data_IF_046814163427
#
_entry.id   IF_046814163427
#
_cell.length_a   1.000
_cell.length_b   1.000
_cell.length_c   1.000
_cell.angle_alpha   90.00
_cell.angle_beta   90.00
_cell.angle_gamma   90.00
#
_symmetry.space_group_name_H-M   'P 1'
#
loop_
_entity.id
_entity.type
_entity.pdbx_description
1 polymer ?
#
# COMPACT_ATOMS: atom_id res chain seq x y z
N UNK A 1 58.46 -38.45 -23.58
CA UNK A 1 58.16 -36.87 -23.90
C UNK A 1 56.57 -36.77 -22.90
N UNK A 2 56.83 -35.38 -21.84
CA UNK A 2 57.42 -34.48 -21.30
C UNK A 2 56.62 -33.95 -20.48
N UNK A 3 57.30 -33.45 -19.19
CA UNK A 3 56.23 -32.91 -18.25
C UNK A 3 54.77 -33.21 -17.89
N UNK A 4 55.04 -32.98 -16.25
CA UNK A 4 55.59 -32.40 -15.08
C UNK A 4 54.51 -31.18 -14.42
N UNK A 5 54.21 -30.96 -13.39
CA UNK A 5 53.93 -29.52 -12.87
C UNK A 5 51.95 -29.11 -12.38
N UNK A 6 51.79 -29.09 -12.06
CA UNK A 6 51.19 -28.53 -10.25
C UNK A 6 50.16 -27.23 -10.43
N UNK A 7 49.26 -27.25 -9.43
CA UNK A 7 49.03 -26.37 -8.51
C UNK A 7 48.25 -25.22 -9.30
N UNK A 8 46.81 -24.60 -9.07
CA UNK A 8 45.85 -23.76 -8.40
C UNK A 8 44.88 -24.03 -8.50
N UNK A 9 44.16 -24.36 -7.40
CA UNK A 9 43.79 -23.79 -6.28
C UNK A 9 43.49 -21.89 -6.16
N UNK A 10 42.16 -21.63 -6.16
CA UNK A 10 42.10 -20.57 -6.04
C UNK A 10 40.27 -20.19 -5.61
N UNK A 11 39.81 -20.75 -4.31
CA UNK A 11 39.80 -19.50 -3.25
C UNK A 11 39.40 -18.07 -3.77
N UNK A 12 37.64 -18.60 -4.30
CA UNK A 12 36.77 -16.80 -3.81
C UNK A 12 36.34 -16.91 -2.87
N UNK A 13 37.18 -15.97 -2.03
CA UNK A 13 36.87 -15.39 -0.81
C UNK A 13 36.00 -14.04 -1.12
N UNK A 14 34.50 -14.24 -0.56
CA UNK A 14 34.39 -12.72 0.64
C UNK A 14 34.25 -11.60 -0.26
N UNK A 15 32.90 -10.91 -0.34
CA UNK A 15 32.94 -9.62 -0.57
C UNK A 15 31.50 -9.76 0.54
N UNK A 16 31.34 -9.48 1.92
CA UNK A 16 29.88 -8.69 2.67
C UNK A 16 30.07 -7.23 2.03
N UNK A 17 28.92 -6.82 1.43
CA UNK A 17 28.74 -5.93 1.10
C UNK A 17 28.23 -4.92 1.91
N UNK A 18 29.22 -4.36 3.25
CA UNK A 18 29.02 -3.63 4.22
C UNK A 18 28.42 -2.19 3.51
N UNK A 19 26.93 -1.64 3.55
CA UNK A 19 26.01 -0.60 3.15
C UNK A 19 26.62 0.00 4.40
N UNK A 20 27.88 1.14 4.38
CA UNK A 20 27.55 2.58 5.43
C UNK A 20 27.03 3.35 4.68
N UNK A 21 25.36 3.78 4.89
CA UNK A 21 25.06 4.98 4.59
C UNK A 21 25.50 5.92 4.96
N UNK A 22 26.24 6.57 4.65
CA UNK A 22 26.99 8.27 4.78
C UNK A 22 25.36 9.03 4.60
N UNK A 23 24.94 9.73 5.55
CA UNK A 23 24.24 10.70 5.86
C UNK A 23 24.86 11.79 5.23
N UNK A 24 24.01 12.25 3.71
CA UNK A 24 25.14 13.99 3.93
C UNK A 24 24.36 14.60 4.52
N UNK A 25 25.77 15.55 4.92
CA UNK A 25 25.30 16.66 5.81
C UNK A 25 24.89 18.05 4.82
N UNK A 26 23.50 18.31 4.65
CA UNK A 26 22.87 19.85 4.23
C UNK A 26 23.76 20.91 5.37
N UNK A 27 24.71 21.26 4.82
CA UNK A 27 25.33 23.13 5.72
C UNK A 27 24.18 23.70 4.84
N UNK A 28 23.31 24.51 6.04
CA UNK A 28 23.09 25.65 5.58
C UNK A 28 23.19 26.43 6.63
N UNK A 29 24.44 27.40 6.92
CA UNK A 29 24.12 28.38 7.78
C UNK A 29 22.95 29.51 7.05
N UNK A 30 22.14 30.19 7.64
CA UNK A 30 21.59 31.59 8.03
C UNK A 30 20.80 31.83 9.36
N UNK A 31 21.30 32.17 10.22
CA UNK A 31 20.65 33.00 11.32
C UNK A 31 19.18 33.59 11.50
N UNK A 32 18.25 33.01 11.94
CA UNK A 32 17.63 34.05 12.61
C UNK A 32 16.55 33.17 14.16
N UNK A 33 16.89 34.11 14.92
CA UNK A 33 16.50 33.47 16.56
C UNK A 33 14.87 33.43 16.61
N UNK A 34 14.18 32.87 17.35
CA UNK A 34 13.13 32.85 18.30
C UNK A 34 11.96 32.17 17.07
N UNK A 35 12.01 30.81 17.24
CA UNK A 35 11.06 30.30 18.28
C UNK A 35 11.19 28.73 18.27
N UNK A 36 11.74 28.92 19.73
CA UNK A 36 12.70 27.81 20.18
C UNK A 36 11.14 27.49 21.09
N UNK A 37 11.54 25.82 21.44
CA UNK A 37 10.45 25.11 22.12
C UNK A 37 8.55 24.70 21.34
N UNK A 38 8.74 23.74 20.33
CA UNK A 38 8.11 22.87 20.42
C UNK A 38 7.98 21.85 19.09
N UNK A 39 9.41 21.41 18.89
CA UNK A 39 9.24 20.23 18.17
C UNK A 39 10.62 19.75 18.57
N UNK A 40 10.44 18.56 20.04
CA UNK A 40 11.12 17.65 20.25
C UNK A 40 10.22 16.60 20.71
N UNK A 41 8.87 16.11 20.28
CA UNK A 41 8.30 15.01 20.28
C UNK A 41 7.68 14.18 18.87
N UNK A 42 8.55 13.89 18.12
CA UNK A 42 8.02 12.76 17.73
C UNK A 42 8.95 11.87 16.68
N UNK A 43 10.40 11.66 17.58
CA UNK A 43 11.88 11.24 16.68
C UNK A 43 12.22 10.56 17.74
N UNK A 44 11.27 9.82 18.96
CA UNK A 44 12.33 9.24 20.04
C UNK A 44 11.00 7.86 19.69
N UNK A 45 10.75 7.20 18.89
CA UNK A 45 10.43 5.56 18.68
C UNK A 45 11.32 5.03 18.03
N UNK A 46 12.34 4.57 17.58
CA UNK A 46 13.03 3.67 16.57
C UNK A 46 14.57 3.36 17.09
N UNK A 47 15.34 3.86 17.93
CA UNK A 47 16.56 4.17 18.45
C UNK A 47 16.71 2.96 19.87
N UNK A 48 15.79 2.83 20.33
CA UNK A 48 15.93 1.69 21.38
C UNK A 48 16.98 0.08 20.90
N UNK A 49 17.65 -0.06 21.86
CA UNK A 49 18.51 -1.69 21.50
C UNK A 49 17.42 -2.49 21.00
N UNK A 50 17.19 -3.31 19.81
CA UNK A 50 16.58 -4.49 20.03
C UNK A 50 16.50 -5.25 20.88
N UNK A 51 15.57 -5.44 21.63
CA UNK A 51 15.42 -6.77 22.34
C UNK A 51 16.27 -7.85 21.83
N UNK A 52 16.46 -8.36 20.75
CA UNK A 52 16.97 -9.17 20.20
C UNK A 52 18.25 -9.18 19.65
N UNK A 53 18.64 -7.82 19.40
CA UNK A 53 20.00 -7.47 19.46
C UNK A 53 20.75 -8.06 20.47
N UNK A 54 20.45 -7.25 22.26
CA UNK A 54 20.66 -7.60 22.79
C UNK A 54 20.92 -9.18 23.69
N UNK A 55 19.78 -9.56 22.98
CA UNK A 55 19.77 -11.81 23.12
C UNK A 55 21.08 -12.02 22.54
N UNK A 56 21.70 -11.62 20.96
CA UNK A 56 22.60 -11.53 20.21
C UNK A 56 24.37 -11.68 20.91
N UNK A 57 23.68 -10.34 21.24
CA UNK A 57 25.07 -9.72 22.03
C UNK A 57 25.74 -10.77 23.00
N UNK A 58 24.28 -10.68 24.04
CA UNK A 58 24.98 -11.54 25.33
C UNK A 58 25.38 -13.30 25.00
N UNK A 59 24.59 -14.02 24.19
CA UNK A 59 24.86 -14.96 23.65
C UNK A 59 26.08 -14.97 23.24
N UNK A 60 26.75 -14.12 21.91
CA UNK A 60 28.20 -14.11 22.04
C UNK A 60 29.08 -13.55 23.22
N UNK A 61 28.86 -12.99 24.17
CA UNK A 61 29.44 -13.36 25.53
C UNK A 61 29.45 -13.96 26.42
N UNK A 62 28.45 -14.85 26.24
CA UNK A 62 28.19 -16.27 26.68
C UNK A 62 29.08 -17.03 26.12
N UNK A 63 29.37 -16.56 25.10
CA UNK A 63 30.63 -18.07 23.97
C UNK A 63 32.12 -18.12 24.74
N UNK A 64 32.11 -16.49 24.43
CA UNK A 64 33.48 -15.43 24.90
C UNK A 64 33.77 -16.26 26.24
N UNK A 65 32.77 -15.95 27.51
CA UNK A 65 33.06 -16.25 28.24
C UNK A 65 33.27 -17.76 28.76
N UNK A 66 32.48 -18.71 27.91
CA UNK A 66 32.60 -20.28 27.96
C UNK A 66 33.89 -20.52 27.86
N UNK A 67 34.17 -19.69 26.74
CA UNK A 67 35.79 -20.67 26.18
C UNK A 67 37.27 -19.89 26.94
N UNK A 68 36.85 -18.80 28.06
CA UNK A 68 37.68 -18.73 29.24
C UNK A 68 37.29 -19.45 30.05
N UNK A 69 36.60 -20.24 30.29
CA UNK A 69 36.41 -20.87 31.64
C UNK A 69 35.65 -20.17 32.69
N UNK A 70 34.85 -19.07 32.46
CA UNK A 70 34.17 -18.24 33.05
C UNK A 70 32.74 -18.77 33.31
N UNK A 71 32.12 -19.88 34.10
CA UNK A 71 31.25 -20.73 33.49
C UNK A 71 30.16 -19.97 34.16
N UNK A 72 30.07 -19.57 35.96
CA UNK A 72 29.21 -18.06 36.16
C UNK A 72 29.05 -16.97 35.73
N UNK A 73 29.61 -16.72 34.74
CA UNK A 73 29.46 -15.33 34.27
C UNK A 73 29.12 -15.59 32.94
N UNK A 74 29.48 -16.92 32.07
CA UNK A 74 29.06 -17.23 31.03
C UNK A 74 27.23 -17.89 32.13
N UNK A 75 27.18 -18.29 32.34
CA UNK A 75 24.99 -18.44 33.09
C UNK A 75 24.42 -17.21 33.11
N UNK A 76 25.06 -15.72 33.82
CA UNK A 76 24.84 -14.29 33.57
C UNK A 76 24.27 -14.17 32.40
N UNK A 77 25.21 -14.32 31.66
CA UNK A 77 24.65 -13.89 29.92
C UNK A 77 23.81 -14.69 29.52
N UNK A 78 23.92 -15.97 29.85
CA UNK A 78 22.49 -16.74 29.53
C UNK A 78 21.49 -16.56 29.98
N UNK A 79 21.30 -16.00 31.25
CA UNK A 79 19.91 -15.19 31.77
C UNK A 79 19.70 -14.11 31.22
N UNK A 80 20.67 -13.21 30.87
CA UNK A 80 20.03 -11.76 30.63
C UNK A 80 19.26 -12.25 28.89
N UNK A 81 19.71 -13.55 28.29
CA UNK A 81 19.39 -13.26 27.05
C UNK A 81 18.26 -13.75 27.13
N UNK A 82 17.79 -15.06 28.65
CA UNK A 82 16.38 -16.12 28.60
C UNK A 82 15.45 -14.71 28.52
N UNK A 83 15.83 -13.65 29.82
CA UNK A 83 14.99 -12.65 29.98
C UNK A 83 14.50 -11.86 28.66
N UNK A 84 15.44 -11.31 27.71
CA UNK A 84 14.74 -10.76 26.70
C UNK A 84 14.23 -11.31 25.37
N UNK A 85 14.69 -12.46 25.25
CA UNK A 85 13.81 -14.03 24.56
C UNK A 85 12.60 -13.56 25.09
N UNK A 86 12.29 -13.68 26.53
CA UNK A 86 11.00 -14.28 26.64
C UNK A 86 10.18 -12.46 26.61
N UNK A 87 10.88 -11.51 26.76
CA UNK A 87 10.37 -10.07 26.03
C UNK A 87 9.66 -10.01 24.98
N UNK A 88 10.58 -10.63 23.85
CA UNK A 88 10.66 -10.60 22.22
C UNK A 88 9.62 -11.56 22.37
N UNK A 89 9.25 -12.59 23.03
CA UNK A 89 7.79 -13.72 22.56
C UNK A 89 7.21 -12.84 22.83
N UNK A 90 6.99 -12.09 23.93
CA UNK A 90 5.71 -10.90 23.74
C UNK A 90 5.18 -10.07 23.55
N UNK A 91 6.47 -8.79 22.11
CA UNK A 91 6.29 -8.29 21.93
C UNK A 91 6.42 -7.78 20.29
N UNK A 92 7.26 -9.57 20.14
CA UNK A 92 7.28 -9.15 18.18
C UNK A 92 5.93 -9.61 17.78
N UNK A 93 5.95 -8.69 16.98
CA UNK A 93 4.56 -8.61 15.47
C UNK A 93 4.39 -10.02 14.79
N UNK A 94 4.91 -10.57 15.07
CA UNK A 94 4.84 -12.22 14.05
C UNK A 94 5.07 -13.12 15.28
N UNK A 95 3.63 -14.11 15.14
CA UNK A 95 3.65 -15.57 15.89
C UNK A 95 4.46 -15.85 15.88
N UNK A 96 5.28 -16.28 14.55
CA UNK A 96 6.22 -17.08 14.41
C UNK A 96 7.48 -16.66 14.92
N UNK A 97 7.86 -15.64 14.98
CA UNK A 97 8.89 -14.78 16.09
C UNK A 97 8.66 -14.94 17.53
N UNK A 98 7.44 -14.67 17.92
CA UNK A 98 7.20 -15.17 19.26
C UNK A 98 7.62 -16.26 19.73
N UNK A 99 6.97 -17.75 18.92
CA UNK A 99 6.81 -18.85 18.93
C UNK A 99 8.80 -18.98 19.11
N UNK A 100 9.28 -19.08 18.28
CA UNK A 100 10.98 -18.83 18.17
C UNK A 100 11.87 -18.55 19.40
N UNK A 101 11.49 -17.18 19.44
CA UNK A 101 11.94 -16.85 20.78
C UNK A 101 11.49 -17.33 22.41
N UNK A 102 10.14 -17.87 22.24
CA UNK A 102 9.93 -18.87 23.36
C UNK A 102 10.82 -19.93 23.61
N UNK A 103 10.71 -20.85 22.53
CA UNK A 103 11.35 -21.79 21.99
C UNK A 103 12.81 -22.41 22.62
N UNK A 104 13.74 -20.82 21.64
CA UNK A 104 14.81 -20.70 22.06
C UNK A 104 15.68 -20.24 23.93
N UNK A 105 14.29 -19.61 24.57
CA UNK A 105 14.37 -19.15 26.15
C UNK A 105 14.32 -20.63 26.73
N UNK A 106 13.73 -21.20 26.24
CA UNK A 106 13.27 -22.64 27.01
C UNK A 106 14.76 -23.53 26.65
N UNK A 107 15.01 -23.76 25.68
CA UNK A 107 16.42 -24.31 25.19
C UNK A 107 17.57 -23.86 25.73
N UNK A 108 17.92 -22.69 26.38
CA UNK A 108 18.79 -21.53 26.82
C UNK A 108 18.64 -22.22 28.13
N UNK A 109 17.24 -21.84 29.18
CA UNK A 109 17.28 -22.08 30.09
C UNK A 109 17.88 -23.39 30.81
N UNK A 110 17.23 -24.97 29.83
CA UNK A 110 17.41 -26.21 30.13
C UNK A 110 19.30 -25.98 29.93
N UNK A 111 19.58 -25.61 28.74
CA UNK A 111 21.24 -25.67 28.84
C UNK A 111 21.85 -24.99 30.43
N UNK A 112 21.55 -24.17 30.55
CA UNK A 112 22.14 -23.22 31.36
C UNK A 112 21.97 -24.02 32.82
N UNK A 113 20.86 -24.72 32.99
CA UNK A 113 21.08 -25.56 34.38
C UNK A 113 22.65 -26.45 33.99
N UNK A 114 22.99 -27.17 33.53
CA UNK A 114 23.69 -28.14 32.75
C UNK A 114 25.16 -28.16 32.72
N UNK A 115 25.60 -26.20 32.40
CA UNK A 115 26.85 -25.73 32.45
C UNK A 115 27.78 -26.56 33.68
N UNK A 116 28.06 -26.68 33.35
CA UNK A 116 29.44 -27.31 34.61
C UNK A 116 30.42 -27.23 34.51
N UNK A 117 31.12 -27.80 32.96
CA UNK A 117 32.36 -27.86 32.79
C UNK A 117 32.47 -27.74 31.11
N UNK A 118 34.13 -27.55 30.37
CA UNK A 118 34.25 -27.23 29.23
C UNK A 118 34.19 -28.99 28.49
N UNK A 119 32.97 -28.53 27.17
CA UNK A 119 32.91 -29.60 25.63
C UNK A 119 32.48 -29.08 24.90
N UNK A 120 33.43 -29.48 23.27
CA UNK A 120 33.11 -29.30 22.57
C UNK A 120 31.44 -29.06 22.39
N UNK A 121 31.04 -30.34 22.92
CA UNK A 121 29.19 -30.13 22.70
C UNK A 121 28.86 -28.58 23.39
N UNK A 122 28.90 -28.80 23.95
CA UNK A 122 28.54 -27.31 25.07
C UNK A 122 29.00 -26.04 24.30
N UNK A 123 30.08 -25.91 23.57
CA UNK A 123 30.37 -24.67 22.60
C UNK A 123 29.42 -24.53 21.34
N UNK A 124 29.15 -25.69 20.91
CA UNK A 124 28.06 -26.13 19.82
C UNK A 124 27.08 -25.51 20.10
N UNK A 125 26.86 -25.85 20.94
CA UNK A 125 24.82 -25.85 21.88
C UNK A 125 25.08 -24.39 21.54
N UNK A 126 26.10 -23.62 22.14
CA UNK A 126 26.29 -22.17 22.63
C UNK A 126 26.02 -21.14 21.22
N UNK A 127 27.18 -21.94 20.34
CA UNK A 127 27.24 -21.15 18.90
C UNK A 127 25.83 -21.29 17.90
N UNK A 128 24.94 -22.56 18.39
CA UNK A 128 23.62 -22.79 17.68
C UNK A 128 23.11 -21.95 18.26
N UNK A 129 22.63 -21.78 19.52
CA UNK A 129 21.86 -20.63 19.56
C UNK A 129 22.36 -18.94 19.28
N UNK A 130 22.90 -18.81 18.93
CA UNK A 130 23.55 -17.68 18.84
C UNK A 130 23.23 -17.65 17.50
N UNK A 131 23.05 -18.53 16.74
CA UNK A 131 22.75 -18.58 15.05
C UNK A 131 21.27 -18.40 15.18
N UNK A 132 20.59 -19.15 16.02
CA UNK A 132 19.47 -19.29 15.86
C UNK A 132 18.75 -17.61 16.50
N UNK A 133 19.12 -17.01 17.88
CA UNK A 133 18.64 -15.65 17.84
C UNK A 133 19.34 -14.54 16.45
N UNK A 134 20.25 -14.93 15.73
CA UNK A 134 20.86 -13.76 14.50
C UNK A 134 19.45 -14.81 13.37
N UNK A 135 19.14 -15.85 13.09
CA UNK A 135 18.14 -15.86 12.49
C UNK A 135 16.74 -15.26 12.90
N UNK A 136 16.20 -15.43 13.94
CA UNK A 136 15.09 -14.65 14.57
C UNK A 136 15.00 -13.35 13.97
N UNK A 137 16.40 -12.51 14.25
CA UNK A 137 16.40 -11.65 13.91
C UNK A 137 16.15 -10.88 12.56
N UNK A 138 16.72 -12.05 11.63
CA UNK A 138 16.72 -11.78 10.27
C UNK A 138 15.43 -12.02 9.52
N UNK A 139 15.16 -12.84 10.03
CA UNK A 139 13.21 -13.14 9.56
C UNK A 139 12.49 -11.65 10.14
N UNK A 140 12.75 -10.95 11.22
CA UNK A 140 11.70 -9.88 11.63
C UNK A 140 12.09 -8.63 11.07
N UNK A 141 13.82 -8.48 10.85
CA UNK A 141 13.83 -7.43 9.95
C UNK A 141 13.39 -7.89 8.29
N UNK A 142 13.65 -8.80 7.99
CA UNK A 142 12.47 -9.47 6.35
C UNK A 142 11.23 -8.79 6.42
N UNK A 143 10.64 -9.07 7.80
CA UNK A 143 9.26 -8.90 7.59
C UNK A 143 8.74 -6.91 7.70
N UNK A 144 10.17 -6.67 8.55
CA UNK A 144 9.69 -5.23 8.68
C UNK A 144 10.00 -4.70 6.86
N UNK A 145 11.04 -4.80 6.56
CA UNK A 145 11.44 -4.32 5.25
C UNK A 145 10.07 -4.57 3.96
N UNK A 146 9.68 -5.96 4.26
CA UNK A 146 8.24 -6.48 3.58
C UNK A 146 7.01 -5.29 4.10
N UNK A 147 6.88 -4.94 5.19
CA UNK A 147 5.84 -3.75 5.57
C UNK A 147 6.06 -2.83 5.23
N UNK A 148 7.37 -2.20 5.34
CA UNK A 148 7.68 -0.86 4.31
C UNK A 148 7.00 -0.71 2.64
N UNK A 149 8.01 -1.90 2.65
CA UNK A 149 7.56 -1.56 0.61
C UNK A 149 6.26 -1.87 0.45
N UNK A 150 5.25 -2.55 1.02
CA UNK A 150 3.57 -2.67 1.50
C UNK A 150 3.15 -1.14 1.05
N UNK A 151 3.97 -0.35 3.07
CA UNK A 151 3.23 0.65 3.09
C UNK A 151 3.45 1.75 1.77
N UNK A 152 4.88 1.99 1.23
CA UNK A 152 5.59 2.72 0.24
C UNK A 152 4.41 2.41 -0.91
N UNK A 153 4.38 1.85 -1.51
CA UNK A 153 3.15 0.76 -1.95
C UNK A 153 1.55 1.34 -2.14
N UNK A 154 1.29 1.46 -0.78
CA UNK A 154 -0.17 1.91 -0.71
C UNK A 154 0.28 3.43 -0.80
N UNK A 155 0.78 4.19 -0.22
CA UNK A 155 1.25 5.44 -0.62
C UNK A 155 1.15 6.23 -1.49
N UNK A 156 1.53 5.72 -2.94
CA UNK A 156 1.98 5.55 -4.30
C UNK A 156 0.20 5.68 -4.58
N UNK A 157 -0.15 4.72 -4.28
CA UNK A 157 -1.10 4.28 -4.76
C UNK A 157 -2.81 5.40 -4.18
N UNK A 158 -2.47 5.71 -3.22
CA UNK A 158 -3.53 6.61 -2.23
C UNK A 158 -2.91 7.96 -3.25
N UNK A 159 -1.62 8.34 -3.25
CA UNK A 159 -1.33 9.82 -3.89
C UNK A 159 -2.50 10.01 -5.00
N UNK A 160 -2.16 8.91 -5.86
CA UNK A 160 -2.75 8.69 -7.38
C UNK A 160 -4.77 8.84 -7.44
N UNK A 161 -4.74 7.73 -6.42
CA UNK A 161 -6.86 8.13 -5.89
C UNK A 161 -6.67 9.27 -5.42
N UNK A 162 -6.13 10.01 -4.62
CA UNK A 162 -6.27 11.54 -4.47
C UNK A 162 -6.42 12.37 -5.41
N UNK A 163 -5.32 12.20 -6.35
CA UNK A 163 -5.31 13.34 -7.93
C UNK A 163 -6.68 13.37 -8.76
N UNK A 164 -6.98 11.72 -8.71
CA UNK A 164 -8.25 10.89 -9.11
C UNK A 164 -9.90 11.63 -8.71
N UNK A 165 -9.33 11.67 -7.55
CA UNK A 165 -10.72 12.21 -6.48
C UNK A 165 -10.93 13.54 -6.69
N UNK A 166 -10.04 14.42 -6.53
CA UNK A 166 -9.68 15.84 -6.73
C UNK A 166 -10.43 16.28 -8.53
N UNK A 167 -9.87 15.62 -9.63
CA UNK A 167 -9.78 16.09 -10.41
C UNK A 167 -11.67 15.59 -10.84
N UNK A 168 -12.56 14.25 -9.99
CA UNK A 168 -13.99 14.20 -9.96
C UNK A 168 -14.64 15.00 -10.01
N UNK A 169 -14.38 15.60 -8.36
CA UNK A 169 -15.08 16.98 -8.16
C UNK A 169 -14.96 18.02 -8.58
N UNK A 170 -13.85 18.38 -9.33
CA UNK A 170 -14.39 19.61 -10.29
C UNK A 170 -14.96 19.23 -11.20
N UNK A 171 -14.95 18.08 -12.13
CA UNK A 171 -15.55 17.18 -13.23
C UNK A 171 -17.38 17.77 -12.88
N UNK A 172 -17.59 17.28 -11.59
CA UNK A 172 -19.38 17.43 -11.12
C UNK A 172 -19.22 18.74 -11.35
N UNK A 173 -18.77 19.99 -10.13
CA UNK A 173 -18.73 21.19 -10.81
C UNK A 173 -19.23 21.85 -11.68
N UNK A 174 -18.24 21.40 -12.29
CA UNK A 174 -18.14 21.94 -14.00
C UNK A 174 -19.29 21.37 -14.61
N UNK A 175 -19.82 20.12 -14.81
CA UNK A 175 -20.90 19.85 -15.42
C UNK A 175 -22.18 20.48 -14.83
N UNK A 176 -22.79 20.39 -13.42
CA UNK A 176 -23.65 20.30 -12.51
C UNK A 176 -24.06 21.62 -12.00
N UNK A 177 -23.37 22.11 -12.06
CA UNK A 177 -22.80 24.31 -11.58
C UNK A 177 -22.62 24.95 -12.82
N UNK A 178 -21.72 24.57 -13.53
CA UNK A 178 -21.26 25.89 -14.69
C UNK A 178 -21.58 25.40 -15.54
N UNK A 179 -22.89 24.16 -15.92
CA UNK A 179 -22.90 23.83 -17.30
C UNK A 179 -21.88 23.65 -18.75
N UNK A 180 -20.31 23.68 -17.78
CA UNK A 180 -19.49 23.43 -19.21
C UNK A 180 -19.23 22.24 -19.27
N UNK A 181 -19.99 21.39 -20.49
CA UNK A 181 -19.86 19.87 -20.70
C UNK A 181 -18.24 19.96 -21.15
N UNK A 182 -17.67 20.24 -21.62
CA UNK A 182 -16.24 20.30 -22.10
C UNK A 182 -15.33 20.37 -21.19
N UNK A 183 -15.25 21.13 -19.76
CA UNK A 183 -13.95 21.17 -18.96
C UNK A 183 -14.72 19.93 -17.54
N UNK A 184 -15.76 19.53 -17.89
CA UNK A 184 -16.60 18.46 -17.21
C UNK A 184 -15.57 17.23 -17.79
N UNK A 185 -15.73 17.16 -19.11
CA UNK A 185 -15.07 15.71 -20.11
C UNK A 185 -13.50 16.05 -19.89
N UNK A 186 -12.80 16.73 -20.00
CA UNK A 186 -11.09 16.97 -19.71
C UNK A 186 -10.88 16.80 -18.65
N UNK A 187 -11.70 16.96 -17.25
CA UNK A 187 -11.25 17.31 -15.70
C UNK A 187 -11.99 15.33 -15.42
N UNK A 188 -13.09 14.48 -16.55
CA UNK A 188 -13.12 13.19 -16.44
C UNK A 188 -11.49 11.84 -17.19
N UNK A 189 -10.65 12.92 -18.34
CA UNK A 189 -9.76 12.57 -19.00
C UNK A 189 -9.01 12.28 -17.60
N UNK A 190 -8.48 13.62 -16.62
CA UNK A 190 -7.75 13.90 -15.55
C UNK A 190 -8.38 12.46 -14.75
N UNK A 191 -9.40 12.31 -14.26
CA UNK A 191 -9.83 10.77 -13.51
C UNK A 191 -8.91 9.59 -14.19
N UNK A 192 -9.69 9.74 -15.07
CA UNK A 192 -8.90 8.01 -16.04
C UNK A 192 -7.11 7.79 -16.07
N UNK A 193 -6.39 9.15 -16.13
CA UNK A 193 -5.02 8.96 -16.29
C UNK A 193 -4.83 8.77 -14.79
N UNK A 194 -5.39 9.63 -13.82
CA UNK A 194 -5.01 8.90 -12.86
C UNK A 194 -4.85 8.00 -12.01
N UNK A 195 -6.10 7.29 -11.91
CA UNK A 195 -6.52 5.79 -12.33
C UNK A 195 -5.99 4.59 -12.87
N UNK A 196 -5.58 5.05 -14.05
CA UNK A 196 -4.36 4.13 -14.48
C UNK A 196 -2.90 4.44 -13.90
N UNK A 197 -2.63 5.54 -13.65
CA UNK A 197 -1.21 5.78 -12.74
C UNK A 197 -1.29 5.00 -11.28
N UNK A 198 -2.28 4.66 -10.63
CA UNK A 198 -2.99 3.88 -9.59
C UNK A 198 -2.59 2.62 -9.65
N UNK A 199 -3.01 1.97 -11.08
CA UNK A 199 -3.82 0.40 -11.15
C UNK A 199 -2.35 -0.16 -11.56
N UNK A 200 -1.10 1.05 -12.19
CA UNK A 200 0.12 0.42 -12.52
C UNK A 200 0.91 0.26 -11.12
N UNK A 201 0.82 0.82 -9.93
CA UNK A 201 1.65 0.85 -8.69
C UNK A 201 0.81 -0.07 -7.42
N UNK A 202 -0.58 -0.21 -7.94
CA UNK A 202 -1.34 -1.29 -6.85
C UNK A 202 -1.30 -2.54 -6.86
N UNK A 203 -2.17 -3.08 -5.62
CA UNK A 203 -1.64 -4.50 -5.26
C UNK A 203 -2.83 -5.02 -5.82
N UNK A 204 -2.47 -6.44 -6.63
CA UNK A 204 -3.32 -7.00 -7.60
C UNK A 204 -5.12 -6.93 -6.93
N UNK A 205 -5.29 -6.97 -5.57
CA UNK A 205 -6.87 -6.98 -5.05
C UNK A 205 -7.28 -5.31 -5.57
N UNK A 206 -6.78 -4.29 -5.27
CA UNK A 206 -6.76 -2.60 -5.65
C UNK A 206 -6.84 -2.64 -6.86
N UNK A 207 -6.23 -3.59 -7.74
CA UNK A 207 -6.34 -3.32 -9.37
C UNK A 207 -7.18 -3.68 -10.34
N UNK A 208 -7.89 -4.43 -10.04
CA UNK A 208 -9.21 -5.37 -10.09
C UNK A 208 -10.45 -4.05 -9.85
N UNK A 209 -10.66 -3.46 -8.49
CA UNK A 209 -11.57 -2.31 -8.29
C UNK A 209 -11.51 -0.88 -8.99
N UNK A 210 -9.90 -0.92 -9.35
CA UNK A 210 -9.45 0.20 -10.08
C UNK A 210 -9.78 0.58 -11.71
N UNK A 211 -9.32 -1.07 -12.04
CA UNK A 211 -10.65 -1.45 -13.46
C UNK A 211 -11.60 -1.17 -13.49
N UNK A 212 -12.42 -1.63 -12.39
CA UNK A 212 -13.60 -1.65 -12.58
C UNK A 212 -13.73 -0.09 -12.76
N UNK A 213 -13.83 1.11 -11.75
CA UNK A 213 -13.64 2.19 -12.23
C UNK A 213 -13.85 3.06 -12.57
N UNK A 214 -12.61 2.94 -13.66
CA UNK A 214 -12.00 3.26 -15.02
C UNK A 214 -13.19 2.72 -15.70
N UNK A 215 -13.71 1.34 -15.96
CA UNK A 215 -14.67 1.09 -16.62
C UNK A 215 -15.97 2.04 -16.58
N UNK A 216 -16.67 2.44 -15.12
CA UNK A 216 -17.93 3.52 -14.73
C UNK A 216 -17.35 4.66 -15.26
N UNK A 217 -16.09 5.07 -14.85
CA UNK A 217 -16.04 6.81 -15.29
C UNK A 217 -16.07 6.54 -16.90
N UNK A 218 -15.19 5.88 -17.95
CA UNK A 218 -15.10 6.17 -19.27
C UNK A 218 -16.67 5.93 -20.03
N UNK A 219 -17.77 5.24 -18.97
CA UNK A 219 -19.35 4.94 -19.31
C UNK A 219 -19.82 6.57 -18.94
N UNK A 220 -19.47 7.33 -18.16
CA UNK A 220 -20.49 8.54 -17.68
C UNK A 220 -19.44 9.70 -18.18
N UNK A 221 -18.31 9.69 -18.81
CA UNK A 221 -17.28 10.42 -19.72
C UNK A 221 -18.59 10.87 -20.70
N UNK A 222 -19.04 8.94 -22.13
CA UNK A 222 -19.74 9.33 -23.07
C UNK A 222 -21.02 9.80 -23.02
N UNK A 223 -21.56 9.95 -21.26
CA UNK A 223 -23.26 9.96 -21.33
C UNK A 223 -22.59 11.92 -21.40
N UNK A 224 -21.83 12.31 -20.24
CA UNK A 224 -21.51 13.22 -20.24
C UNK A 224 -21.17 14.14 -22.03
N UNK A 225 -20.65 13.72 -22.75
CA UNK A 225 -20.83 14.07 -23.82
C UNK A 225 -21.95 13.67 -25.09
N UNK A 226 -22.55 13.08 -24.56
CA UNK A 226 -24.26 13.08 -25.06
C UNK A 226 -24.15 12.30 -26.27
N UNK A 227 -23.18 10.69 -26.14
CA UNK A 227 -22.89 9.88 -27.11
C UNK A 227 -24.30 9.17 -27.41
N UNK A 228 -24.51 9.01 -28.44
CA UNK A 228 -26.29 7.88 -28.96
C UNK A 228 -25.78 6.94 -28.56
N UNK A 229 -24.57 6.58 -28.07
CA UNK A 229 -24.56 4.68 -27.70
C UNK A 229 -24.80 4.82 -26.00
N UNK A 230 -24.31 5.95 -25.44
CA UNK A 230 -24.16 5.82 -24.00
C UNK A 230 -25.55 5.43 -22.63
N UNK A 231 -26.35 5.88 -23.94
CA UNK A 231 -28.12 5.49 -23.73
C UNK A 231 -29.10 4.51 -23.92
N UNK A 232 -28.28 3.58 -25.15
CA UNK A 232 -28.93 2.82 -25.63
C UNK A 232 -29.53 1.66 -24.46
N UNK A 233 -28.98 1.27 -23.04
CA UNK A 233 -29.50 0.21 -22.27
C UNK A 233 -30.38 0.91 -21.48
N UNK A 234 -30.93 2.14 -21.35
CA UNK A 234 -31.39 3.30 -20.87
C UNK A 234 -32.95 3.17 -21.35
N UNK A 235 -33.91 2.24 -20.69
CA UNK A 235 -35.50 2.33 -20.99
C UNK A 235 -36.23 2.81 -21.15
N UNK A 236 -36.02 4.27 -20.18
CA UNK A 236 -36.52 5.49 -20.30
C UNK A 236 -36.66 6.24 -21.59
N UNK A 237 -35.05 6.76 -21.89
CA UNK A 237 -34.78 7.08 -22.75
C UNK A 237 -35.01 6.69 -24.19
N UNK A 238 -35.05 5.11 -24.26
CA UNK A 238 -35.22 3.95 -24.77
C UNK A 238 -37.01 4.50 -25.77
N UNK A 239 -38.17 4.41 -24.77
CA UNK A 239 -39.15 4.88 -24.61
C UNK A 239 -39.31 6.50 -25.23
N UNK A 240 -38.86 7.20 -24.96
CA UNK A 240 -39.07 8.53 -25.08
C UNK A 240 -38.36 8.68 -26.36
N UNK A 241 -37.75 8.21 -26.59
CA UNK A 241 -37.07 8.24 -28.28
C UNK A 241 -38.11 7.75 -29.57
N UNK A 242 -38.72 6.36 -28.78
CA UNK A 242 -40.01 5.55 -29.15
C UNK A 242 -41.14 6.30 -29.64
N UNK A 243 -41.20 7.29 -28.99
CA UNK A 243 -42.64 8.32 -28.51
C UNK A 243 -42.40 9.39 -29.11
N UNK A 244 -40.91 10.02 -29.63
CA UNK A 244 -40.82 11.17 -30.68
C UNK A 244 -41.36 10.67 -32.01
N UNK A 245 -40.42 9.41 -32.04
CA UNK A 245 -40.79 8.83 -33.76
C UNK A 245 -41.98 8.67 -34.31
N UNK A 246 -42.89 8.48 -32.84
CA UNK A 246 -44.66 7.71 -33.36
C UNK A 246 -45.25 9.49 -33.05
N UNK A 247 -44.63 10.48 -32.60
CA UNK A 247 -45.56 11.89 -32.43
C UNK A 247 -45.17 12.30 -34.62
N UNK A 248 -43.74 12.54 -34.73
CA UNK A 248 -43.34 12.74 -36.19
C UNK A 248 -44.26 12.15 -36.77
N UNK A 249 -44.53 10.28 -36.82
CA UNK A 249 -45.44 10.09 -38.05
C UNK A 249 -46.69 10.49 -37.89
N UNK A 250 -47.39 10.52 -36.58
CA UNK A 250 -48.59 11.37 -36.91
C UNK A 250 -48.96 12.78 -36.97
N UNK A 251 -47.75 13.53 -36.70
CA UNK A 251 -47.98 14.81 -36.92
C UNK A 251 -47.77 15.07 -38.65
N UNK A 252 -47.21 14.05 -39.49
CA UNK A 252 -47.17 14.12 -40.98
C UNK A 252 -48.69 14.21 -41.34
N UNK A 253 -49.39 13.78 -40.72
CA UNK A 253 -51.29 12.95 -41.17
C UNK A 253 -52.01 14.06 -40.28
N UNK A 254 -51.73 14.89 -39.20
CA UNK A 254 -52.33 15.47 -38.27
C UNK A 254 -52.95 17.08 -39.26
N UNK A 255 -54.28 17.53 -38.36
CA UNK A 255 -55.02 18.69 -39.20
C UNK A 255 -54.31 19.89 -38.08
N UNK A 256 -54.33 20.95 -38.58
CA UNK A 256 -53.25 21.94 -38.20
C UNK A 256 -53.38 22.07 -36.66
N UNK A 257 -54.23 21.99 -36.24
CA UNK A 257 -54.79 22.35 -34.45
C UNK A 257 -54.38 20.37 -33.77
N UNK A 258 -53.89 19.70 -34.39
CA UNK A 258 -53.37 18.77 -33.72
C UNK A 258 -52.26 19.02 -34.13
N UNK A 259 -51.38 19.34 -35.19
CA UNK A 259 -50.06 19.24 -35.14
C UNK A 259 -49.43 20.36 -33.93
N UNK A 260 -50.02 21.31 -33.88
CA UNK A 260 -49.41 22.30 -32.62
C UNK A 260 -49.70 21.39 -31.21
N UNK A 261 -50.58 20.92 -30.80
CA UNK A 261 -50.82 19.91 -29.93
C UNK A 261 -49.59 18.55 -30.03
N UNK A 262 -49.37 18.16 -30.97
CA UNK A 262 -47.81 17.65 -31.06
C UNK A 262 -46.74 17.94 -30.71
N UNK A 263 -46.99 19.17 -31.37
CA UNK A 263 -45.16 19.95 -31.07
C UNK A 263 -44.98 20.11 -29.76
N UNK A 264 -46.09 20.44 -29.14
CA UNK A 264 -46.11 20.45 -27.74
C UNK A 264 -45.57 19.50 -26.81
N UNK A 265 -46.37 18.38 -27.24
CA UNK A 265 -45.96 16.56 -26.62
C UNK A 265 -44.28 16.65 -26.65
N UNK A 266 -44.23 16.96 -28.09
CA UNK A 266 -42.47 16.68 -28.73
C UNK A 266 -41.92 17.45 -27.72
N UNK A 267 -41.89 19.10 -27.35
CA UNK A 267 -41.41 19.31 -26.22
C UNK A 267 -41.35 19.13 -25.00
N UNK A 268 -42.24 18.71 -24.38
CA UNK A 268 -42.37 17.96 -22.98
C UNK A 268 -41.58 16.47 -23.33
N UNK A 269 -41.32 15.81 -23.97
CA UNK A 269 -40.69 14.66 -24.11
C UNK A 269 -39.24 14.75 -24.36
N UNK A 270 -38.92 16.13 -25.15
CA UNK A 270 -37.30 16.77 -24.76
C UNK A 270 -37.27 16.92 -23.58
N UNK A 271 -37.98 17.93 -22.86
CA UNK A 271 -37.98 18.59 -21.44
C UNK A 271 -37.10 17.18 -20.08
N UNK A 272 -38.25 16.68 -20.89
CA UNK A 272 -38.45 14.99 -20.02
C UNK A 272 -37.04 14.42 -19.87
N UNK A 273 -36.87 13.97 -21.10
CA UNK A 273 -35.34 13.26 -21.66
C UNK A 273 -34.37 13.67 -21.09
N UNK A 274 -34.02 15.46 -21.40
CA UNK A 274 -32.82 16.23 -20.44
C UNK A 274 -32.55 16.02 -19.10
N UNK A 275 -34.11 16.11 -18.62
CA UNK A 275 -34.40 15.51 -16.58
C UNK A 275 -33.76 14.48 -16.71
N UNK A 276 -34.01 13.18 -17.20
CA UNK A 276 -33.71 11.99 -16.58
C UNK A 276 -32.42 11.71 -17.06
N UNK A 277 -31.75 12.42 -18.75
CA UNK A 277 -30.19 12.16 -18.38
C UNK A 277 -29.22 13.20 -17.36
N UNK A 278 -29.92 14.10 -16.48
CA UNK A 278 -29.33 14.70 -15.80
C UNK A 278 -29.30 14.19 -14.36
N UNK A 279 -30.44 13.68 -14.44
CA UNK A 279 -30.24 12.83 -12.80
C UNK A 279 -29.53 11.85 -13.22
N UNK A 280 -29.63 11.01 -14.24
CA UNK A 280 -28.75 9.69 -14.66
C UNK A 280 -27.21 9.91 -14.04
N UNK A 281 -26.79 11.27 -15.31
CA UNK A 281 -25.44 11.49 -14.85
C UNK A 281 -25.30 11.80 -13.39
N UNK A 282 -25.51 12.39 -13.03
CA UNK A 282 -25.78 12.98 -11.00
C UNK A 282 -25.42 11.43 -10.40
N UNK A 283 -26.64 10.51 -10.43
CA UNK A 283 -26.38 9.35 -10.15
C UNK A 283 -24.93 8.48 -10.08
N UNK A 284 -24.42 8.47 -11.93
CA UNK A 284 -23.43 7.67 -11.76
C UNK A 284 -22.36 8.77 -11.42
N UNK A 285 -21.99 9.81 -11.19
CA UNK A 285 -21.03 10.13 -10.48
C UNK A 285 -20.99 10.70 -9.42
N UNK A 286 -22.05 10.33 -8.38
CA UNK A 286 -21.95 10.17 -7.09
C UNK A 286 -21.80 8.81 -6.90
N UNK A 287 -22.33 7.29 -7.49
CA UNK A 287 -21.57 6.35 -7.92
C UNK A 287 -20.14 5.74 -7.80
N UNK A 288 -20.13 6.94 -8.72
CA UNK A 288 -18.00 6.88 -9.10
C UNK A 288 -17.28 7.44 -7.92
N UNK A 289 -17.86 8.58 -7.52
CA UNK A 289 -17.61 9.06 -6.06
C UNK A 289 -17.03 8.09 -4.95
N UNK A 290 -18.29 7.29 -4.58
CA UNK A 290 -18.64 6.37 -3.42
C UNK A 290 -17.66 5.45 -3.36
N UNK A 291 -17.42 4.76 -5.06
CA UNK A 291 -16.57 3.64 -5.22
C UNK A 291 -15.19 3.61 -5.18
N UNK A 292 -14.64 5.17 -5.47
CA UNK A 292 -13.45 5.78 -5.94
C UNK A 292 -13.07 5.63 -3.80
N UNK A 293 -14.28 6.59 -3.13
CA UNK A 293 -14.10 6.15 -1.54
C UNK A 293 -13.76 4.91 -1.00
N UNK A 294 -14.38 4.11 -1.71
CA UNK A 294 -14.31 2.69 -0.90
C UNK A 294 -12.84 1.80 -0.87
N UNK A 295 -12.40 2.04 -3.01
CA UNK A 295 -11.07 1.83 -2.89
C UNK A 295 -10.02 2.46 -1.88
N UNK A 296 -10.14 3.60 -1.80
CA UNK A 296 -9.64 4.75 -0.74
C UNK A 296 -9.57 4.27 0.98
N UNK A 297 -10.39 3.67 1.21
CA UNK A 297 -10.72 3.49 2.57
C UNK A 297 -9.93 2.25 3.03
N UNK A 298 -9.93 1.26 1.52
CA UNK A 298 -9.36 -0.37 1.86
C UNK A 298 -7.92 -0.40 1.70
N UNK A 299 -7.02 0.75 1.53
CA UNK A 299 -5.31 1.03 1.35
C UNK A 299 -4.66 0.58 2.51
#
# INVERSE_FOLDING_TARGET
>A
MAKIVYKSMILVTISTVLIITSIPAISVETDNDKVSAKVEENTRSNSGINGLEVVRMKLKSAIDRYNNGDFDDAKHDLEVAIEWLNKASQTSKTEKSRESSRQLAVKIDAFKKQLKQSSAENENTLTRFWHQSTAIIGREIDQLIHGYVELATSEKTLKHLLDAKMHLYTAEHDLLVSHNVKDSAQELDSVLKYLDKADQVAKKPIQKEINDLNTKINLLKEQVEQSHEAWKDNDEILYLNQAKKSLAKAKDKASPQTKLRIELIEADIQTLRADIERRNIKNNYESCMATLMDIINEL
#
